data_IF_624185578630
#
_entry.id   IF_624185578630
#
_cell.length_a   1.000
_cell.length_b   1.000
_cell.length_c   1.000
_cell.angle_alpha   90.00
_cell.angle_beta   90.00
_cell.angle_gamma   90.00
#
_symmetry.space_group_name_H-M   'P 1'
#
loop_
_entity.id
_entity.type
_entity.pdbx_description
1 polymer ?
#
# COMPACT_ATOMS: atom_id res chain seq x y z
N UNK A 1 16.45 -32.19 -3.54
CA UNK A 1 16.50 -33.49 -2.46
C UNK A 1 15.54 -33.35 -1.64
N UNK A 2 14.60 -32.35 -1.39
CA UNK A 2 13.17 -31.72 -0.39
C UNK A 2 14.12 -32.02 0.76
N UNK A 3 15.37 -32.11 1.55
CA UNK A 3 15.77 -31.95 2.44
C UNK A 3 15.76 -31.42 3.54
N UNK A 4 15.63 -31.47 4.98
CA UNK A 4 15.90 -30.15 5.72
C UNK A 4 17.16 -29.94 5.71
N UNK A 5 17.20 -28.10 5.43
CA UNK A 5 19.05 -27.58 5.43
C UNK A 5 18.72 -27.03 6.77
N UNK A 6 17.86 -26.15 7.29
CA UNK A 6 17.72 -25.80 8.83
C UNK A 6 16.62 -25.21 9.43
N UNK A 7 16.58 -25.38 10.35
CA UNK A 7 14.84 -24.64 10.62
C UNK A 7 15.03 -23.48 12.00
N UNK A 8 14.30 -22.70 12.09
CA UNK A 8 14.88 -21.87 13.05
C UNK A 8 12.97 -21.26 13.91
N UNK A 9 13.29 -20.76 14.53
CA UNK A 9 12.08 -20.17 15.45
C UNK A 9 12.00 -18.78 15.70
N UNK A 10 10.88 -18.22 15.36
CA UNK A 10 10.83 -16.81 15.00
C UNK A 10 10.23 -16.64 16.37
N UNK A 11 9.57 -17.20 16.93
CA UNK A 11 8.72 -17.40 18.90
C UNK A 11 9.93 -17.82 19.28
N UNK A 12 9.87 -16.73 20.61
CA UNK A 12 10.55 -17.20 22.19
C UNK A 12 10.38 -18.89 22.27
N UNK A 13 9.70 -19.23 22.25
CA UNK A 13 9.18 -19.89 22.81
C UNK A 13 7.86 -21.57 22.41
N UNK A 14 7.92 -22.50 22.45
CA UNK A 14 6.95 -23.08 21.89
C UNK A 14 5.57 -23.40 22.40
N UNK A 15 5.36 -22.44 22.69
CA UNK A 15 3.82 -22.18 23.38
C UNK A 15 2.54 -22.40 22.55
N UNK A 16 1.61 -22.65 22.43
CA UNK A 16 0.32 -23.18 21.80
C UNK A 16 -1.01 -22.87 22.03
N UNK A 17 -1.39 -22.63 21.22
CA UNK A 17 -3.43 -22.24 21.63
C UNK A 17 -3.85 -22.64 21.01
N UNK A 18 -4.93 -23.25 20.71
CA UNK A 18 -6.28 -23.18 20.34
C UNK A 18 -6.34 -22.16 18.78
N UNK A 19 -6.87 -22.13 17.42
CA UNK A 19 -7.24 -21.19 16.66
C UNK A 19 -7.25 -21.83 15.38
N UNK A 20 -8.52 -21.61 14.80
CA UNK A 20 -8.99 -21.94 13.56
C UNK A 20 -9.09 -23.73 13.67
N UNK A 21 -9.41 -24.26 14.65
CA UNK A 21 -9.92 -25.59 15.16
C UNK A 21 -8.79 -26.67 14.91
N UNK A 22 -7.57 -25.91 15.57
CA UNK A 22 -6.39 -26.59 15.72
C UNK A 22 -5.29 -26.10 16.60
N UNK A 23 -4.50 -26.66 17.29
CA UNK A 23 -3.56 -26.38 18.05
C UNK A 23 -2.60 -25.40 17.31
N UNK A 24 -2.36 -24.00 17.51
CA UNK A 24 -1.33 -23.29 16.57
C UNK A 24 -0.35 -23.13 17.64
N UNK A 25 0.69 -22.36 17.18
CA UNK A 25 1.86 -21.48 17.93
C UNK A 25 1.07 -20.06 18.07
N UNK A 26 1.26 -19.93 19.26
CA UNK A 26 1.03 -18.33 20.26
C UNK A 26 2.08 -17.37 19.02
N UNK A 27 3.24 -17.42 18.44
CA UNK A 27 3.94 -16.34 17.67
C UNK A 27 3.54 -17.26 15.98
N UNK A 28 2.80 -17.46 15.63
CA UNK A 28 2.35 -17.90 14.15
C UNK A 28 3.01 -17.02 13.03
N UNK A 29 3.53 -17.09 11.53
CA UNK A 29 3.97 -17.12 11.03
C UNK A 29 2.80 -16.67 9.77
N UNK A 30 2.38 -15.55 9.92
CA UNK A 30 0.85 -15.37 9.15
C UNK A 30 1.14 -14.03 7.81
N UNK A 31 2.72 -14.15 7.84
CA UNK A 31 3.26 -13.39 6.57
C UNK A 31 3.70 -14.26 5.59
N UNK A 32 4.18 -13.91 4.58
CA UNK A 32 4.71 -14.59 3.59
C UNK A 32 6.32 -14.54 3.94
N UNK A 33 6.72 -15.31 3.41
CA UNK A 33 8.42 -15.02 3.34
C UNK A 33 9.53 -13.92 2.50
N UNK A 34 10.54 -13.18 2.95
CA UNK A 34 10.92 -12.41 1.24
C UNK A 34 12.73 -13.18 1.64
N UNK A 35 13.28 -13.67 0.53
CA UNK A 35 14.32 -14.23 0.43
C UNK A 35 15.24 -12.67 -0.39
N UNK A 36 15.94 -12.43 -0.14
CA UNK A 36 16.69 -11.22 -1.23
C UNK A 36 18.25 -11.55 -0.56
N UNK A 37 19.39 -11.34 -1.65
CA UNK A 37 20.80 -11.67 -0.96
C UNK A 37 21.33 -12.50 0.00
N UNK A 38 20.70 -13.33 -0.51
CA UNK A 38 21.15 -14.59 1.33
C UNK A 38 20.50 -14.20 2.31
N UNK A 39 19.45 -13.28 2.34
CA UNK A 39 18.98 -13.64 3.96
C UNK A 39 17.38 -13.34 3.79
N UNK A 40 17.03 -14.20 4.10
CA UNK A 40 15.25 -14.58 4.82
C UNK A 40 14.91 -13.29 5.62
N UNK A 41 13.50 -12.63 5.15
CA UNK A 41 12.88 -11.87 6.12
C UNK A 41 11.86 -12.49 6.72
N UNK A 42 11.33 -12.39 7.82
CA UNK A 42 10.49 -13.03 8.23
C UNK A 42 9.86 -12.10 9.30
N UNK A 43 8.18 -12.16 9.73
CA UNK A 43 6.97 -12.20 10.85
C UNK A 43 6.18 -12.94 11.28
N UNK A 44 6.13 -13.53 12.55
CA UNK A 44 5.34 -13.72 13.74
C UNK A 44 5.05 -13.44 14.94
N UNK A 45 3.41 -13.71 14.99
CA UNK A 45 3.16 -13.17 16.32
C UNK A 45 2.02 -12.88 15.42
N UNK A 46 0.33 -12.63 17.02
CA UNK A 46 -1.01 -12.13 16.69
C UNK A 46 -1.34 -11.03 17.62
N UNK A 47 -0.66 -11.35 18.64
CA UNK A 47 -1.05 -10.19 19.72
C UNK A 47 -0.14 -9.29 20.30
N UNK A 48 0.63 -7.94 19.89
CA UNK A 48 1.19 -7.26 20.35
C UNK A 48 1.48 -7.67 22.04
N UNK A 49 0.17 -8.10 22.55
CA UNK A 49 0.73 -7.78 24.14
C UNK A 49 1.34 -9.12 24.17
N UNK A 50 1.32 -10.10 23.71
CA UNK A 50 2.34 -11.65 23.36
C UNK A 50 2.92 -11.52 23.53
N UNK A 51 3.74 -10.44 23.06
CA UNK A 51 5.16 -10.33 21.51
C UNK A 51 4.62 -10.36 20.08
N UNK A 52 5.27 -9.93 19.37
CA UNK A 52 5.15 -10.09 18.05
C UNK A 52 7.17 -9.52 17.68
N UNK A 53 7.58 -10.92 16.60
CA UNK A 53 8.93 -10.74 16.04
C UNK A 53 8.89 -10.48 14.61
N UNK A 54 9.55 -9.82 14.37
CA UNK A 54 10.57 -10.01 13.26
C UNK A 54 11.95 -10.15 13.00
N UNK A 55 12.51 -10.89 11.99
CA UNK A 55 13.96 -11.44 11.90
C UNK A 55 14.21 -11.35 10.50
N UNK A 56 15.73 -11.04 10.39
CA UNK A 56 16.23 -11.27 9.08
C UNK A 56 17.54 -12.75 9.12
N UNK A 57 17.30 -13.61 8.62
CA UNK A 57 18.05 -14.99 8.73
C UNK A 57 18.92 -15.11 7.66
N UNK A 58 20.31 -15.64 7.82
CA UNK A 58 20.60 -16.20 6.64
C UNK A 58 20.54 -17.50 6.10
N UNK A 59 20.00 -17.35 4.90
CA UNK A 59 19.41 -18.30 4.02
C UNK A 59 20.56 -19.51 3.86
N UNK A 60 21.26 -19.64 4.20
CA UNK A 60 22.55 -20.50 4.28
C UNK A 60 22.40 -21.39 4.96
N UNK A 61 22.17 -20.98 6.56
CA UNK A 61 22.23 -21.54 8.02
C UNK A 61 21.27 -21.59 8.75
N UNK A 62 20.20 -20.03 8.66
CA UNK A 62 19.45 -20.28 9.84
C UNK A 62 19.57 -19.45 11.13
N UNK A 63 21.21 -19.11 10.65
CA UNK A 63 21.80 -17.98 11.96
C UNK A 63 21.24 -16.46 11.49
N UNK A 64 20.89 -16.14 12.71
CA UNK A 64 20.18 -14.68 12.61
C UNK A 64 21.24 -13.69 12.92
N UNK A 65 20.76 -12.81 11.65
CA UNK A 65 21.46 -11.37 11.39
C UNK A 65 20.95 -10.24 12.09
N UNK A 66 19.13 -10.53 12.43
CA UNK A 66 18.55 -9.50 13.60
C UNK A 66 17.79 -9.88 14.09
N UNK A 67 17.44 -9.28 14.56
CA UNK A 67 15.68 -9.58 15.79
C UNK A 67 14.88 -8.77 16.19
N UNK A 68 13.73 -8.19 15.85
CA UNK A 68 13.21 -6.90 16.59
C UNK A 68 11.55 -7.06 16.67
N UNK A 69 11.25 -6.71 17.96
CA UNK A 69 9.84 -6.75 18.67
C UNK A 69 9.28 -5.48 17.53
N UNK A 70 8.03 -6.06 17.18
CA UNK A 70 7.04 -5.29 16.49
C UNK A 70 5.56 -4.92 17.76
N UNK A 71 5.24 -4.23 17.86
CA UNK A 71 4.00 -3.41 18.40
C UNK A 71 2.63 -3.61 17.53
N UNK A 72 2.58 -4.18 16.69
CA UNK A 72 1.56 -4.73 15.18
C UNK A 72 1.44 -6.08 15.21
N UNK A 73 0.37 -6.57 14.24
CA UNK A 73 -0.30 -7.47 14.10
C UNK A 73 0.41 -8.16 12.62
N UNK A 74 1.65 -8.45 12.32
CA UNK A 74 1.78 -8.84 10.81
C UNK A 74 1.09 -9.95 10.16
N UNK A 75 0.66 -9.61 8.89
CA UNK A 75 -0.08 -10.59 8.40
C UNK A 75 -0.02 -9.79 6.25
N UNK A 76 -0.12 -11.35 5.83
CA UNK A 76 0.43 -10.93 4.36
C UNK A 76 1.44 -10.94 3.97
N UNK A 77 1.64 -10.83 2.41
CA UNK A 77 2.66 -10.68 1.37
C UNK A 77 4.38 -10.13 1.87
N UNK A 78 5.24 -9.93 2.83
CA UNK A 78 6.69 -9.11 2.69
C UNK A 78 6.50 -8.96 1.60
N UNK A 79 7.06 -7.76 1.82
CA UNK A 79 7.71 -6.94 0.03
C UNK A 79 9.19 -6.24 0.69
N UNK A 80 9.87 -6.33 -0.44
CA UNK A 80 11.17 -5.65 0.29
C UNK A 80 11.97 -5.14 -1.11
N UNK A 81 12.22 -3.43 -0.57
CA UNK A 81 13.53 -3.08 -1.41
C UNK A 81 14.66 -3.11 -1.05
N UNK A 82 15.47 -2.12 -1.61
CA UNK A 82 17.17 -2.48 -1.45
C UNK A 82 17.25 -1.82 0.22
N UNK A 83 16.21 -0.42 0.59
CA UNK A 83 16.59 -0.25 1.77
C UNK A 83 15.81 -0.87 2.86
N UNK A 84 14.16 -0.95 2.53
CA UNK A 84 13.47 -1.11 3.88
C UNK A 84 12.61 -2.64 3.66
N UNK A 85 12.43 -3.19 4.31
CA UNK A 85 11.10 -4.18 4.77
C UNK A 85 9.83 -3.94 5.20
N UNK A 86 8.89 -3.91 4.01
CA UNK A 86 7.42 -3.37 4.62
C UNK A 86 6.31 -4.70 4.93
N UNK A 87 5.55 -4.64 6.18
CA UNK A 87 4.87 -5.45 6.74
C UNK A 87 3.39 -5.31 6.27
N UNK A 88 2.36 -5.63 5.66
CA UNK A 88 1.14 -5.68 6.06
C UNK A 88 0.80 -5.99 6.92
N UNK A 89 -0.58 -5.08 8.36
CA UNK A 89 -0.77 -5.50 9.46
C UNK A 89 -2.11 -5.76 9.51
N UNK A 90 -2.58 -6.35 8.65
CA UNK A 90 -4.19 -7.06 8.75
C UNK A 90 -5.06 -5.47 8.68
N UNK A 91 -5.51 -5.41 10.19
CA UNK A 91 -6.16 -4.36 10.30
C UNK A 91 -6.02 -3.23 10.86
N UNK A 92 -4.34 -3.40 11.08
CA UNK A 92 -3.09 -2.16 11.32
C UNK A 92 -2.56 -1.27 10.10
N UNK A 93 -2.39 -0.11 10.51
CA UNK A 93 -0.98 0.52 9.57
C UNK A 93 -0.16 -0.62 9.28
N UNK A 94 0.38 -0.77 7.90
CA UNK A 94 1.48 -1.22 7.30
C UNK A 94 2.57 -0.36 8.10
N UNK A 95 3.90 -1.51 8.03
CA UNK A 95 4.93 -0.61 8.67
C UNK A 95 6.23 -0.73 7.56
N UNK A 96 7.29 -0.32 7.85
CA UNK A 96 8.18 -0.14 7.25
C UNK A 96 9.61 -0.60 8.30
N UNK A 97 10.20 -1.54 7.97
CA UNK A 97 11.67 -1.66 8.85
C UNK A 97 12.70 -1.84 8.05
N UNK A 98 13.87 -0.76 8.26
CA UNK A 98 15.42 -0.83 7.97
C UNK A 98 15.33 -1.94 7.97
N UNK A 99 16.41 -2.36 6.52
CA UNK A 99 16.43 -3.64 5.88
C UNK A 99 17.60 -4.42 6.77
N UNK A 100 18.43 -3.92 7.22
CA UNK A 100 19.45 -4.48 7.77
C UNK A 100 19.35 -4.50 9.30
N UNK A 101 19.19 -3.37 9.71
CA UNK A 101 18.85 -3.44 11.35
C UNK A 101 17.59 -4.03 11.71
N UNK A 102 16.10 -3.83 10.80
CA UNK A 102 15.27 -4.40 11.24
C UNK A 102 14.57 -3.10 12.06
N UNK A 103 14.99 -2.51 12.71
CA UNK A 103 14.21 -1.16 13.40
C UNK A 103 13.42 -0.28 12.53
N UNK A 104 12.62 -0.03 13.19
CA UNK A 104 10.92 0.71 12.62
C UNK A 104 11.53 1.80 11.90
N UNK A 105 11.50 1.98 10.39
CA UNK A 105 11.92 3.42 9.70
C UNK A 105 10.65 4.16 9.21
N UNK A 106 9.68 3.42 9.45
CA UNK A 106 8.44 3.90 8.95
C UNK A 106 7.19 3.45 9.43
N UNK A 107 5.72 4.40 9.48
CA UNK A 107 4.61 3.89 9.70
C UNK A 107 3.87 4.61 8.83
N UNK A 108 3.18 3.58 7.32
CA UNK A 108 2.59 4.10 6.64
C UNK A 108 0.78 4.34 6.81
N UNK A 109 0.39 5.26 5.67
CA UNK A 109 -1.05 5.39 6.62
C UNK A 109 -1.94 4.51 5.38
N UNK A 110 -3.24 3.77 5.99
CA UNK A 110 -3.96 3.02 5.44
C UNK A 110 -5.10 2.21 6.00
N UNK A 111 -6.02 1.71 5.61
CA UNK A 111 -7.19 1.26 6.14
C UNK A 111 -7.14 -0.60 6.32
N UNK A 112 -5.41 -0.74 6.07
CA UNK A 112 -5.08 -1.74 6.74
C UNK A 112 -5.31 -2.87 5.73
N UNK A 113 -5.01 -4.09 5.42
CA UNK A 113 -4.99 -4.95 4.77
C UNK A 113 -3.96 -6.27 4.80
N UNK A 114 -3.82 -7.22 4.23
CA UNK A 114 -2.90 -8.20 4.19
C UNK A 114 -2.38 -8.13 2.42
N UNK A 115 -2.64 -7.65 1.68
CA UNK A 115 -2.48 -7.03 0.27
C UNK A 115 -1.14 -5.98 0.50
N UNK A 116 -0.36 -6.26 -0.46
CA UNK A 116 0.54 -5.10 -0.85
C UNK A 116 1.25 -5.35 -1.89
N UNK A 117 1.71 -4.06 -2.70
CA UNK A 117 2.36 -3.87 -4.15
C UNK A 117 3.28 -2.78 -3.75
N UNK A 118 4.61 -2.93 -4.12
CA UNK A 118 5.39 -1.62 -4.35
C UNK A 118 5.34 -1.61 -5.81
N UNK A 119 5.48 -0.42 -6.17
CA UNK A 119 5.37 0.40 -7.72
C UNK A 119 5.90 1.99 -7.56
N UNK A 120 7.32 1.68 -8.11
CA UNK A 120 7.76 2.93 -8.22
C UNK A 120 8.26 3.89 -7.56
N UNK A 121 8.71 3.44 -6.63
CA UNK A 121 8.44 3.97 -4.69
C UNK A 121 7.53 4.49 -3.90
N UNK A 122 6.78 3.95 -4.30
CA UNK A 122 4.83 3.95 -3.66
C UNK A 122 5.11 2.90 -3.23
N UNK A 123 4.15 2.47 -1.87
CA UNK A 123 3.66 1.41 -1.44
C UNK A 123 1.89 1.29 -1.87
N UNK A 124 1.49 0.53 -2.20
CA UNK A 124 0.12 0.22 -2.22
C UNK A 124 -0.46 -0.78 -1.40
N UNK A 125 -1.19 -0.76 -0.70
CA UNK A 125 -1.20 -1.39 0.69
C UNK A 125 -3.11 -1.63 0.68
N UNK A 126 -3.54 -2.99 1.33
CA UNK A 126 -5.16 -2.69 1.19
C UNK A 126 -5.71 -4.27 1.13
N UNK A 127 -6.46 -4.79 1.03
CA UNK A 127 -7.94 -3.92 1.29
C UNK A 127 -8.07 -3.56 2.88
N UNK A 128 -8.38 -2.97 2.94
CA UNK A 128 -9.15 -2.36 4.54
C UNK A 128 -10.94 -3.20 3.95
N UNK A 129 -11.04 -3.33 5.36
CA UNK A 129 -12.72 -4.26 5.48
C UNK A 129 -13.73 -3.47 4.59
N UNK A 130 -13.53 -2.24 3.54
CA UNK A 130 -14.29 -1.41 2.99
C UNK A 130 -14.04 -1.55 1.29
N UNK A 131 -13.07 -2.56 0.87
CA UNK A 131 -12.21 -2.59 0.12
C UNK A 131 -11.63 -1.55 0.18
N UNK A 132 -10.97 -0.91 0.55
CA UNK A 132 -10.10 0.14 0.16
C UNK A 132 -8.29 0.02 0.13
N UNK A 133 -7.75 0.67 -1.20
CA UNK A 133 -6.37 0.39 -0.95
C UNK A 133 -5.68 2.04 -1.19
N UNK A 134 -4.29 1.88 -0.38
CA UNK A 134 -4.30 3.26 -0.12
C UNK A 134 -2.53 3.12 -0.54
N UNK A 135 -2.49 4.01 -1.33
CA UNK A 135 -1.12 4.53 -2.05
C UNK A 135 -0.30 5.61 -1.44
N UNK A 136 1.04 4.97 -0.98
CA UNK A 136 1.55 5.63 0.20
C UNK A 136 3.28 6.05 -0.83
N UNK A 137 3.62 7.22 -0.65
CA UNK A 137 4.87 7.27 -1.14
C UNK A 137 6.21 6.69 -0.15
N UNK A 138 7.26 6.09 -0.26
CA UNK A 138 8.13 5.72 0.26
C UNK A 138 8.95 6.22 0.68
N UNK A 139 9.82 7.45 0.15
CA UNK A 139 10.68 8.29 0.57
C UNK A 139 10.01 9.73 1.47
N UNK A 140 8.72 9.76 1.58
CA UNK A 140 8.04 11.04 2.17
C UNK A 140 6.48 10.70 2.71
N UNK A 141 6.34 11.54 3.83
CA UNK A 141 5.14 11.24 4.76
C UNK A 141 4.07 11.48 3.75
N UNK A 142 2.74 10.75 4.38
CA UNK A 142 1.50 10.57 4.42
C UNK A 142 1.28 9.95 3.03
N UNK A 143 -0.56 9.97 3.06
CA UNK A 143 -0.61 8.81 1.66
C UNK A 143 -0.50 9.96 0.25
N UNK A 144 -0.45 9.13 -0.86
CA UNK A 144 -0.60 9.60 -1.96
C UNK A 144 -2.18 9.98 -2.55
N UNK A 145 -2.68 8.11 -2.47
CA UNK A 145 -3.97 8.31 -2.75
C UNK A 145 -4.59 7.25 -1.84
N UNK A 146 -6.17 6.98 -2.05
CA UNK A 146 -7.01 6.14 -1.91
C UNK A 146 -8.03 6.05 -2.73
N UNK A 147 -8.07 4.43 -3.46
CA UNK A 147 -9.12 3.91 -4.12
C UNK A 147 -10.00 2.55 -3.45
N UNK A 148 -10.86 2.74 -4.04
CA UNK A 148 -11.76 1.37 -3.72
C UNK A 148 -11.19 0.06 -5.29
N UNK A 149 -10.78 -0.93 -4.61
CA UNK A 149 -9.91 -1.99 -5.20
C UNK A 149 -9.56 -3.15 -4.30
N UNK A 150 -10.75 -4.45 -5.05
CA UNK A 150 -9.64 -5.60 -3.92
C UNK A 150 -8.50 -5.72 -4.84
N UNK A 151 -7.87 -5.87 -5.90
CA UNK A 151 -6.69 -5.94 -6.39
C UNK A 151 -5.95 -5.09 -7.43
N UNK A 152 -5.04 -4.95 -7.42
CA UNK A 152 -4.27 -3.90 -8.17
C UNK A 152 -3.10 -4.56 -9.19
N UNK A 153 -3.32 -4.60 -10.24
CA UNK A 153 -1.90 -5.04 -11.51
C UNK A 153 -1.48 -3.67 -11.88
N UNK A 154 -0.13 -3.83 -12.40
CA UNK A 154 0.55 -2.37 -13.23
C UNK A 154 1.27 -2.73 -14.28
N UNK A 155 1.55 -1.96 -15.24
CA UNK A 155 2.10 -2.11 -16.21
C UNK A 155 2.89 -0.82 -15.92
N UNK A 156 4.19 -0.61 -16.48
CA UNK A 156 5.36 0.35 -16.15
C UNK A 156 4.75 1.55 -16.24
N UNK A 157 3.50 1.94 -17.04
CA UNK A 157 2.55 3.59 -17.29
C UNK A 157 1.47 3.07 -16.21
N UNK A 158 0.61 2.23 -16.76
CA UNK A 158 -0.77 2.12 -16.28
C UNK A 158 -0.86 1.42 -14.95
N UNK A 159 -1.85 1.67 -13.98
CA UNK A 159 -2.42 1.03 -12.72
C UNK A 159 -3.72 0.50 -13.18
N UNK A 160 -4.08 -1.02 -12.86
CA UNK A 160 -5.58 -1.81 -13.28
C UNK A 160 -5.58 -1.94 -11.59
N UNK A 161 -7.04 -1.11 -11.70
CA UNK A 161 -7.73 -1.33 -10.24
C UNK A 161 -8.96 -2.25 -10.66
N UNK A 162 -8.59 -3.56 -10.11
CA UNK A 162 -10.01 -4.38 -9.97
C UNK A 162 -11.22 -4.76 -8.44
N UNK A 163 -12.47 -3.71 -8.52
CA UNK A 163 -13.05 -3.91 -7.80
C UNK A 163 -14.55 -4.90 -8.33
N UNK A 164 -15.16 -4.67 -6.99
CA UNK A 164 -16.68 -5.97 -7.28
C UNK A 164 -17.36 -5.19 -8.49
N UNK A 165 -17.18 -4.29 -9.10
CA UNK A 165 -17.73 -3.85 -10.36
C UNK A 165 -17.07 -3.78 -11.58
N UNK A 166 -15.99 -4.35 -11.55
CA UNK A 166 -14.71 -4.37 -12.75
C UNK A 166 -13.55 -3.59 -12.52
N UNK A 167 -12.68 -3.00 -14.12
CA UNK A 167 -11.23 -2.98 -13.84
C UNK A 167 -11.80 -1.08 -14.35
N UNK A 168 -10.80 -0.73 -13.47
CA UNK A 168 -10.15 1.07 -13.88
C UNK A 168 -8.91 0.82 -14.83
N UNK A 169 -8.49 1.43 -15.83
CA UNK A 169 -6.56 1.96 -16.38
C UNK A 169 -6.81 3.03 -15.84
N UNK A 170 -5.97 3.52 -15.10
CA UNK A 170 -5.19 4.58 -14.67
C UNK A 170 -4.25 4.75 -14.98
N UNK A 171 -3.93 5.88 -16.03
CA UNK A 171 -2.48 6.47 -16.08
C UNK A 171 -1.79 7.13 -14.42
N UNK A 172 -0.71 6.26 -14.24
CA UNK A 172 -0.43 6.35 -12.78
C UNK A 172 0.39 7.61 -12.45
N UNK A 173 1.58 8.15 -13.82
CA UNK A 173 2.30 9.58 -13.76
C UNK A 173 1.60 10.48 -13.59
N UNK A 174 0.39 10.65 -14.51
CA UNK A 174 -0.49 11.41 -14.78
C UNK A 174 -1.31 11.84 -13.51
N UNK A 175 -1.95 10.74 -13.01
CA UNK A 175 -2.86 10.99 -11.48
C UNK A 175 -1.92 11.24 -10.33
N UNK A 176 -0.59 10.66 -10.09
CA UNK A 176 0.65 11.12 -9.18
C UNK A 176 0.28 12.95 -9.32
N UNK A 177 0.79 13.74 -10.47
CA UNK A 177 0.77 14.94 -10.71
C UNK A 177 -0.20 15.82 -9.88
N UNK A 178 -1.48 15.48 -10.91
CA UNK A 178 -2.96 16.23 -10.58
C UNK A 178 -2.75 15.81 -9.54
N UNK A 179 -2.71 14.59 -8.06
CA UNK A 179 -3.32 14.61 -6.87
C UNK A 179 -2.04 15.71 -5.78
N UNK A 180 -0.59 15.53 -6.90
CA UNK A 180 0.21 16.80 -5.85
C UNK A 180 -0.11 18.17 -6.00
N UNK A 181 -0.56 18.60 -7.10
CA UNK A 181 -1.42 19.74 -7.33
C UNK A 181 -2.17 19.46 -7.00
N UNK A 182 -3.49 19.45 -6.51
CA UNK A 182 -4.85 19.33 -5.60
C UNK A 182 -4.23 19.43 -4.24
N UNK A 183 -3.26 18.60 -3.65
CA UNK A 183 -2.97 18.90 -2.42
C UNK A 183 -2.15 20.40 -2.22
N UNK A 184 -1.45 20.80 -3.06
CA UNK A 184 -0.90 21.78 -2.80
C UNK A 184 -1.87 23.01 -3.02
N UNK A 185 -2.90 23.16 -3.93
CA UNK A 185 -3.66 23.97 -3.60
C UNK A 185 -4.60 23.74 -2.49
N UNK A 186 -5.02 23.05 -1.85
CA UNK A 186 -5.94 22.23 -1.02
C UNK A 186 -4.74 22.97 0.26
N UNK A 187 -4.27 22.55 0.70
CA UNK A 187 -3.17 23.12 1.64
C UNK A 187 -2.90 24.23 1.63
N UNK A 188 -2.76 25.46 0.40
CA UNK A 188 -2.98 26.89 0.62
C UNK A 188 -3.95 27.41 0.76
N UNK A 189 -4.96 26.95 -0.13
CA UNK A 189 -6.24 27.25 0.76
C UNK A 189 -7.10 27.78 2.17
N UNK A 190 -6.44 26.56 2.83
CA UNK A 190 -6.68 26.34 4.21
C UNK A 190 -5.46 27.64 4.83
N UNK A 191 -4.21 27.61 4.17
CA UNK A 191 -3.24 28.46 5.10
C UNK A 191 -4.28 29.63 4.47
N UNK A 192 -4.74 30.00 3.51
CA UNK A 192 -5.04 31.79 3.12
C UNK A 192 -6.54 31.74 4.11
N UNK A 193 -7.20 30.38 3.88
CA UNK A 193 -8.92 31.06 5.42
C UNK A 193 -8.17 31.40 6.64
N UNK A 194 -7.26 30.43 7.02
CA UNK A 194 -6.63 30.59 8.44
C UNK A 194 -6.24 32.32 8.33
N UNK A 195 -5.42 32.40 7.30
CA UNK A 195 -4.98 34.05 7.48
C UNK A 195 -6.17 35.13 7.48
N UNK A 196 -7.26 34.44 6.66
CA UNK A 196 -8.22 35.61 6.62
C UNK A 196 -9.42 35.96 7.75
N UNK A 197 -8.93 34.66 8.85
CA UNK A 197 -9.69 35.08 9.70
C UNK A 197 -8.80 35.81 11.05
N UNK A 198 -7.29 35.95 10.79
CA UNK A 198 -7.17 37.08 11.18
C UNK A 198 -7.16 38.12 11.77
N UNK A 199 -7.62 39.10 12.80
CA UNK A 199 -8.08 40.27 13.36
C UNK A 199 -7.00 41.59 12.57
N UNK A 200 -7.70 42.42 12.55
CA UNK A 200 -7.03 43.27 11.98
C UNK A 200 -6.07 43.83 11.06
N UNK A 201 -6.85 42.71 9.74
CA UNK A 201 -6.16 42.69 8.23
C UNK A 201 -7.33 44.09 7.74
N UNK A 202 -6.13 44.50 6.87
CA UNK A 202 -6.63 45.75 5.78
C UNK A 202 -7.44 45.71 5.07
N UNK A 203 -8.34 45.85 4.27
CA UNK A 203 -9.17 46.08 3.48
C UNK A 203 -8.82 45.96 1.95
N UNK A 204 -7.44 46.37 1.16
CA UNK A 204 -6.77 45.50 0.25
C UNK A 204 -6.17 44.31 0.81
N UNK A 205 -5.62 44.15 1.98
CA UNK A 205 -4.86 42.85 2.10
C UNK A 205 -6.01 41.64 2.20
N UNK A 206 -7.73 41.93 2.67
CA UNK A 206 -8.43 41.30 2.64
C UNK A 206 -8.57 40.53 1.15
N UNK A 207 -9.26 41.69 0.28
CA UNK A 207 -9.31 41.83 -0.92
C UNK A 207 -8.41 40.87 -1.84
N UNK A 208 -7.12 41.01 -1.89
CA UNK A 208 -5.69 40.48 -1.97
C UNK A 208 -6.05 38.98 -1.80
N UNK A 209 -6.39 38.43 -0.59
CA UNK A 209 -6.31 37.07 0.14
C UNK A 209 -7.71 36.13 -1.07
N UNK A 210 -8.85 36.96 -0.90
CA UNK A 210 -9.89 37.03 -1.35
C UNK A 210 -9.60 36.10 -3.33
N UNK A 211 -9.18 37.35 -3.46
CA UNK A 211 -8.64 37.16 -5.00
C UNK A 211 -8.04 35.47 -4.93
N UNK A 212 -6.72 35.56 -4.38
CA UNK A 212 -5.88 34.47 -4.22
C UNK A 212 -6.74 32.91 -4.39
N UNK A 213 -7.54 32.91 -3.04
CA UNK A 213 -8.47 31.90 -2.78
C UNK A 213 -9.32 31.47 -4.03
N UNK A 214 -9.79 32.35 -5.07
CA UNK A 214 -10.81 32.23 -6.32
C UNK A 214 -9.90 32.00 -7.42
N UNK A 215 -8.74 32.19 -7.63
CA UNK A 215 -7.78 31.49 -8.15
C UNK A 215 -7.04 29.89 -7.93
N UNK A 216 -6.91 30.19 -6.35
CA UNK A 216 -6.80 28.33 -6.26
C UNK A 216 -7.39 27.45 -6.27
N UNK A 217 -9.03 27.95 -6.05
CA UNK A 217 -10.21 27.16 -6.15
C UNK A 217 -10.05 26.94 -7.74
N UNK A 218 -10.17 27.39 -8.60
CA UNK A 218 -9.93 27.62 -10.11
C UNK A 218 -9.05 26.41 -9.82
N UNK A 219 -7.70 26.36 -9.83
CA UNK A 219 -6.55 25.28 -9.96
C UNK A 219 -6.83 24.13 -9.57
N UNK A 220 -7.55 24.37 -8.14
CA UNK A 220 -7.93 23.01 -7.39
C UNK A 220 -8.72 21.88 -8.16
N UNK A 221 -10.49 23.03 -9.01
CA UNK A 221 -11.11 21.83 -9.72
C UNK A 221 -10.53 21.44 -10.96
N UNK A 222 -9.38 21.88 -11.50
CA UNK A 222 -8.36 22.06 -12.59
C UNK A 222 -8.00 20.91 -12.22
N UNK A 223 -7.31 20.63 -10.84
CA UNK A 223 -6.20 19.52 -10.95
C UNK A 223 -7.26 18.32 -10.11
N UNK A 224 -8.35 18.48 -9.99
CA UNK A 224 -9.76 17.38 -9.51
C UNK A 224 -9.98 16.83 -11.24
N UNK A 225 -10.73 17.63 -12.12
CA UNK A 225 -10.37 17.66 -13.57
C UNK A 225 -9.81 16.60 -14.13
N UNK A 226 -8.21 17.15 -14.20
CA UNK A 226 -7.11 16.24 -14.37
C UNK A 226 -7.17 14.67 -14.10
N UNK A 227 -7.33 15.11 -12.67
CA UNK A 227 -7.62 13.69 -11.91
C UNK A 227 -8.15 12.48 -12.32
N UNK A 228 -9.68 13.07 -12.63
CA UNK A 228 -10.44 12.21 -13.03
C UNK A 228 -9.74 11.66 -14.80
N UNK A 229 -9.33 12.68 -15.64
CA UNK A 229 -9.26 12.51 -17.26
C UNK A 229 -7.84 11.45 -17.11
N UNK A 230 -7.81 10.89 -15.84
CA UNK A 230 -6.21 9.77 -16.21
C UNK A 230 -6.83 8.35 -16.40
N UNK A 231 -8.12 8.32 -15.62
CA UNK A 231 -8.47 7.15 -16.53
C UNK A 231 -8.80 7.17 -17.71
N UNK A 232 -8.07 5.94 -18.32
CA UNK A 232 -7.99 5.54 -19.82
C UNK A 232 -9.30 4.93 -20.45
N UNK A 233 -9.39 4.18 -19.43
CA UNK A 233 -10.68 2.94 -20.17
C UNK A 233 -11.42 2.56 -18.47
N UNK A 234 -12.43 2.26 -18.43
CA UNK A 234 -13.84 1.64 -17.54
C UNK A 234 -14.01 -0.05 -18.58
N UNK A 235 -14.09 -0.91 -17.54
CA UNK A 235 -15.04 -2.13 -17.95
C UNK A 235 -16.04 -2.39 -16.63
N UNK A 236 -17.07 -2.77 -16.95
CA UNK A 236 -17.94 -3.34 -16.22
C UNK A 236 -17.79 -4.17 -16.32
N UNK A 237 -17.02 -5.39 -15.30
CA UNK A 237 -17.10 -6.74 -15.06
C UNK A 237 -17.30 -6.95 -14.27
N UNK A 238 -18.51 -7.56 -13.06
CA UNK A 238 -18.64 -8.15 -12.00
C UNK A 238 -17.92 -9.50 -12.01
N UNK A 239 -17.96 -10.18 -11.24
CA UNK A 239 -17.78 -11.29 -10.70
C UNK A 239 -16.10 -11.81 -10.93
N UNK A 240 -15.66 -10.64 -11.64
CA UNK A 240 -13.94 -10.76 -11.17
C UNK A 240 -13.26 -10.51 -10.33
N UNK A 241 -12.14 -11.83 -9.56
CA UNK A 241 -11.72 -11.83 -8.57
C UNK A 241 -10.16 -11.32 -8.33
N UNK A 242 -9.52 -12.04 -9.40
CA UNK A 242 -8.69 -11.78 -9.88
C UNK A 242 -7.63 -10.75 -11.17
N UNK A 243 -6.45 -10.46 -11.17
CA UNK A 243 -6.00 -9.22 -12.15
C UNK A 243 -4.57 -9.29 -12.04
N UNK A 244 -3.75 -9.89 -13.10
CA UNK A 244 -2.49 -9.64 -13.55
C UNK A 244 -2.34 -8.96 -14.28
N UNK A 245 -1.35 -8.06 -14.44
CA UNK A 245 -0.69 -7.27 -15.75
C UNK A 245 0.48 -8.21 -16.89
N UNK A 246 0.45 -8.13 -18.09
CA UNK A 246 1.91 -8.93 -18.75
C UNK A 246 1.85 -7.52 -19.64
N UNK A 247 2.96 -7.82 -20.29
CA UNK A 247 3.28 -7.19 -21.31
C UNK A 247 2.35 -6.32 -22.19
N UNK A 248 1.91 -6.88 -22.54
CA UNK A 248 0.92 -6.52 -24.09
C UNK A 248 -1.01 -6.68 -23.28
N UNK A 249 -1.50 -7.13 -21.88
CA UNK A 249 -2.91 -7.06 -21.72
C UNK A 249 -2.66 -7.26 -20.70
N UNK A 250 -3.76 -7.33 -19.82
CA UNK A 250 -4.48 -7.65 -18.47
C UNK A 250 -5.26 -8.94 -18.84
N UNK A 251 -4.89 -10.39 -17.33
CA UNK A 251 -5.79 -10.73 -17.48
C UNK A 251 -6.54 -11.06 -16.51
N UNK A 252 -8.02 -11.05 -16.63
CA UNK A 252 -8.99 -11.28 -15.22
C UNK A 252 -9.23 -12.42 -15.40
N UNK A 253 -9.58 -13.41 -14.10
CA UNK A 253 -9.66 -14.27 -13.39
C UNK A 253 -11.06 -14.17 -12.44
N UNK A 254 -11.75 -14.94 -12.92
CA UNK A 254 -13.22 -15.13 -12.41
C UNK A 254 -13.95 -16.71 -12.14
N UNK A 255 -15.47 -16.69 -11.58
CA UNK A 255 -15.36 -18.39 -11.74
C UNK A 255 -15.45 -18.79 -12.66
N UNK A 256 -14.76 -20.41 -13.41
CA UNK A 256 -14.81 -20.99 -14.41
C UNK A 256 -14.72 -19.74 -15.72
N UNK A 257 -13.94 -18.44 -15.43
CA UNK A 257 -13.54 -17.55 -16.34
C UNK A 257 -11.94 -17.13 -16.55
N UNK A 258 -11.32 -17.04 -17.55
CA UNK A 258 -10.16 -16.43 -17.70
C UNK A 258 -10.23 -15.75 -19.46
N UNK A 259 -9.79 -14.21 -19.29
CA UNK A 259 -9.85 -13.53 -20.12
C UNK A 259 -9.05 -12.52 -20.41
N UNK A 260 -8.28 -11.98 -21.91
CA UNK A 260 -6.98 -11.30 -21.90
C UNK A 260 -7.66 -10.04 -22.52
N UNK A 261 -7.53 -8.84 -21.85
CA UNK A 261 -7.99 -7.39 -21.90
C UNK A 261 -6.55 -7.19 -22.44
N UNK A 262 -6.62 -5.91 -23.73
CA UNK A 262 -5.66 -5.01 -23.86
C UNK A 262 -5.35 -4.01 -23.03
N UNK A 263 -4.21 -3.91 -23.37
CA UNK A 263 -3.96 -1.98 -22.16
C UNK A 263 -4.53 -0.95 -22.35
N UNK A 264 -4.91 -1.13 -23.91
CA UNK A 264 -4.55 0.01 -24.53
C UNK A 264 -6.45 0.89 -24.23
N UNK A 265 -7.34 -0.10 -24.23
CA UNK A 265 -8.23 0.16 -24.42
C UNK A 265 -9.72 -0.92 -23.88
N UNK A 266 -9.41 -1.85 -23.32
CA UNK A 266 -10.06 -3.03 -22.51
C UNK A 266 -10.59 -3.90 -23.42
N UNK A 267 -10.51 -3.89 -24.98
CA UNK A 267 -10.81 -4.73 -25.77
C UNK A 267 -10.21 -6.42 -25.20
N UNK A 268 -10.99 -7.42 -25.63
CA UNK A 268 -10.94 -8.49 -25.54
C UNK A 268 -9.73 -8.84 -26.92
#
# INVERSE_FOLDING_TARGET
>A
TGRLAWRERLGPRDWRIPGNGRMISLWPVRTGLVVDAGVVYAAAGLYPSQGVHAAALSSTDGSTVWRQKLDVSPQGYLLASQTMLFIPTGRGNPIGLDRNTGRLAKTFAGAGGAFAVLLEGELFSGTGNDGTLTANPVKSSGSLATFKGNALAASPRLSFLLDENGVRAIDRQAYRRASADSKRAAKRIESLKAELKKPGLSRERRAGLQRQLGQLGGTLDDAKRARAATEQWKLSAPGRRSIIALANCVVLGGDGLVEARSLADGAV
#
